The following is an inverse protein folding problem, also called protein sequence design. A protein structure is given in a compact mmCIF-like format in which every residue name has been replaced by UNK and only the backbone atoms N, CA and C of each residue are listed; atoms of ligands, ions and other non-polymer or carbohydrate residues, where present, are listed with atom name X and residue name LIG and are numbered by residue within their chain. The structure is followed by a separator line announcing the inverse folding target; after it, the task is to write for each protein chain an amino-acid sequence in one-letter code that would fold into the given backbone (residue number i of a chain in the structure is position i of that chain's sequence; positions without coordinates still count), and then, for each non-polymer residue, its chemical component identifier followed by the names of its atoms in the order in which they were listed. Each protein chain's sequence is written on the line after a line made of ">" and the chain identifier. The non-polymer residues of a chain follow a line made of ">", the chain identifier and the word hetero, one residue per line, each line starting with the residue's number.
data_IF_303491630410
#
_entry.id   IF_303491630410
#
_cell.length_a   1.000
_cell.length_b   1.000
_cell.length_c   1.000
_cell.angle_alpha   90.00
_cell.angle_beta   90.00
_cell.angle_gamma   90.00
#
_symmetry.space_group_name_H-M   'P 1'
#
loop_
_entity.id
_entity.type
_entity.pdbx_description
1 polymer ?
#
# COMPACT_ATOMS: atom_id res chain seq x y z
N UNK A 1 17.08 15.49 -11.19
CA UNK A 1 16.75 15.49 -13.05
C UNK A 1 16.99 14.31 -12.96
N UNK A 2 15.64 13.97 -14.04
CA UNK A 2 15.72 12.48 -14.47
C UNK A 2 16.17 11.84 -15.73
N UNK A 3 17.34 10.60 -15.95
CA UNK A 3 18.06 10.83 -17.52
C UNK A 3 17.08 10.74 -18.10
N UNK A 4 17.45 11.41 -19.86
CA UNK A 4 16.56 10.83 -20.38
C UNK A 4 17.66 10.41 -22.01
N UNK A 5 17.05 9.13 -22.33
CA UNK A 5 17.89 8.69 -23.47
C UNK A 5 17.26 8.78 -24.85
N UNK A 6 17.65 8.87 -25.51
CA UNK A 6 17.12 8.38 -26.99
C UNK A 6 17.48 7.63 -27.85
N UNK A 7 16.86 6.37 -28.29
CA UNK A 7 17.82 5.75 -29.14
C UNK A 7 18.00 5.88 -30.71
N UNK A 8 18.53 5.88 -31.53
CA UNK A 8 18.54 5.53 -32.75
C UNK A 8 17.45 4.35 -33.81
N UNK A 9 17.05 5.42 -34.07
CA UNK A 9 15.59 4.86 -35.19
C UNK A 9 16.35 4.03 -36.33
N UNK A 10 15.96 3.48 -37.01
CA UNK A 10 16.42 2.46 -38.54
C UNK A 10 16.85 3.20 -39.64
N UNK A 11 16.26 4.72 -39.11
CA UNK A 11 16.55 5.44 -40.40
C UNK A 11 17.63 6.68 -39.82
N UNK A 12 18.43 6.26 -38.94
CA UNK A 12 19.55 7.27 -38.76
C UNK A 12 19.04 8.03 -37.58
N UNK A 13 18.06 8.67 -37.49
CA UNK A 13 17.34 9.78 -36.66
C UNK A 13 17.33 9.16 -35.31
N UNK A 14 17.10 10.52 -34.68
CA UNK A 14 16.91 10.33 -32.59
C UNK A 14 15.35 10.00 -32.78
N UNK A 15 15.35 9.25 -31.71
CA UNK A 15 13.99 8.65 -30.90
C UNK A 15 13.25 9.96 -30.30
N UNK A 16 12.06 9.93 -30.03
CA UNK A 16 11.50 10.87 -29.00
C UNK A 16 12.49 10.30 -27.34
N UNK A 17 12.48 12.01 -26.70
CA UNK A 17 13.58 10.74 -25.20
C UNK A 17 12.66 10.27 -24.43
N UNK A 18 13.18 8.83 -24.30
CA UNK A 18 12.43 7.95 -22.68
C UNK A 18 13.13 8.69 -21.58
N UNK A 19 12.18 9.27 -20.81
CA UNK A 19 12.90 9.59 -18.94
C UNK A 19 12.77 8.12 -18.60
N UNK A 20 13.81 8.26 -18.04
CA UNK A 20 14.55 6.94 -17.14
C UNK A 20 14.71 7.85 -15.70
N UNK A 21 13.99 6.86 -14.72
CA UNK A 21 14.34 7.05 -13.23
C UNK A 21 13.26 8.43 -12.66
N UNK A 22 13.08 8.71 -11.67
CA UNK A 22 12.22 9.56 -10.57
C UNK A 22 12.68 10.66 -10.56
N UNK A 23 14.03 11.43 -11.14
CA UNK A 23 14.59 12.43 -10.54
C UNK A 23 15.25 12.75 -9.99
N UNK A 24 14.91 12.04 -8.60
CA UNK A 24 15.18 12.27 -7.22
C UNK A 24 16.72 12.06 -7.01
N UNK A 25 17.15 12.87 -5.84
CA UNK A 25 18.23 12.10 -5.46
C UNK A 25 17.80 11.18 -4.03
N UNK A 26 19.41 10.40 -4.17
CA UNK A 26 19.09 8.66 -3.32
C UNK A 26 18.60 9.04 -2.56
N UNK A 27 18.99 10.40 -1.23
CA UNK A 27 18.54 10.62 -0.19
C UNK A 27 16.81 11.13 0.08
N UNK A 28 17.00 11.65 -1.23
CA UNK A 28 15.03 12.06 -1.58
C UNK A 28 14.20 10.96 -1.88
N UNK A 29 14.71 9.94 -2.65
CA UNK A 29 14.05 8.64 -2.93
C UNK A 29 13.97 8.11 -1.18
N UNK A 30 15.14 7.68 -0.47
CA UNK A 30 14.88 6.63 0.58
C UNK A 30 14.46 8.01 1.77
N UNK A 31 14.07 9.05 1.48
CA UNK A 31 13.32 10.18 2.72
C UNK A 31 11.72 9.97 2.24
N UNK A 32 11.49 9.50 0.97
CA UNK A 32 9.63 9.51 0.56
C UNK A 32 9.11 8.24 0.58
N UNK A 33 10.57 6.88 0.22
CA UNK A 33 9.84 5.48 0.55
C UNK A 33 10.00 5.30 2.09
N UNK A 34 10.88 6.02 2.87
CA UNK A 34 10.26 6.18 4.46
C UNK A 34 8.98 6.79 4.83
N UNK A 35 8.38 7.66 4.42
CA UNK A 35 7.53 8.38 4.73
C UNK A 35 6.63 7.52 4.48
N UNK A 36 6.26 6.60 2.87
CA UNK A 36 5.64 5.94 2.11
C UNK A 36 5.25 4.49 3.33
N UNK A 37 6.16 4.40 3.74
CA UNK A 37 6.68 2.75 4.67
C UNK A 37 5.54 3.08 6.15
N UNK A 38 6.15 4.48 6.34
CA UNK A 38 5.69 5.10 7.84
C UNK A 38 3.87 5.06 7.56
N UNK A 39 3.24 5.12 6.96
CA UNK A 39 2.22 5.80 6.17
C UNK A 39 1.21 4.68 6.35
N UNK A 40 1.71 3.44 5.51
CA UNK A 40 1.34 2.14 5.42
C UNK A 40 1.41 1.12 6.87
N UNK A 41 2.31 1.32 7.74
CA UNK A 41 2.18 0.82 9.17
C UNK A 41 1.35 1.74 9.61
N UNK A 42 1.14 2.67 9.95
CA UNK A 42 0.10 3.43 9.99
C UNK A 42 -1.71 3.06 10.07
N UNK A 43 -1.55 2.92 8.55
CA UNK A 43 -2.46 2.11 7.86
C UNK A 43 -2.96 0.49 8.38
N UNK A 44 -1.83 -0.06 8.42
CA UNK A 44 -2.19 -1.24 9.21
C UNK A 44 -2.25 -1.69 10.45
N UNK A 45 -1.95 -0.62 11.57
CA UNK A 45 -2.22 -0.78 13.00
C UNK A 45 -3.55 -0.03 13.03
N UNK A 46 -3.93 0.63 12.26
CA UNK A 46 -5.75 0.79 11.92
C UNK A 46 -6.70 -0.15 11.43
N UNK A 47 -6.44 -1.23 10.68
CA UNK A 47 -6.95 -2.12 10.29
C UNK A 47 -6.44 -2.99 11.20
N UNK A 48 -5.85 -3.78 11.54
CA UNK A 48 -5.85 -4.53 12.88
C UNK A 48 -6.41 -4.40 14.09
N UNK A 49 -6.76 -3.17 14.80
CA UNK A 49 -7.61 -2.83 15.75
C UNK A 49 -9.05 -3.31 15.18
N UNK A 50 -9.43 -2.19 13.77
CA UNK A 50 -10.60 -2.61 13.29
C UNK A 50 -11.02 -3.95 13.61
N UNK A 51 -9.97 -4.82 12.55
CA UNK A 51 -10.43 -6.49 12.20
C UNK A 51 -10.61 -7.63 14.27
N UNK A 52 -9.95 -6.43 15.29
CA UNK A 52 -9.71 -7.28 16.52
C UNK A 52 -11.48 -6.58 16.97
N UNK A 53 -11.71 -5.63 16.80
CA UNK A 53 -13.55 -5.11 17.15
C UNK A 53 -14.24 -5.73 16.47
N UNK A 54 -14.01 -6.21 15.31
CA UNK A 54 -15.09 -6.52 14.22
C UNK A 54 -15.13 -8.34 14.82
N UNK A 55 -14.19 -8.73 15.17
CA UNK A 55 -14.01 -9.76 15.33
C UNK A 55 -14.71 -9.88 17.06
N UNK A 56 -14.49 -9.43 17.92
CA UNK A 56 -14.85 -9.66 19.38
C UNK A 56 -16.79 -9.05 19.06
N UNK A 57 -17.16 -8.13 18.19
CA UNK A 57 -18.41 -7.70 17.82
C UNK A 57 -18.76 -9.24 17.29
N UNK A 58 -18.56 -9.90 16.47
CA UNK A 58 -19.43 -11.22 15.31
C UNK A 58 -18.98 -12.32 16.80
N UNK A 59 -17.95 -12.49 18.05
CA UNK A 59 -18.51 -13.23 18.67
C UNK A 59 -19.42 -13.02 19.58
N UNK A 60 -19.73 -11.92 20.20
CA UNK A 60 -20.58 -11.54 21.00
C UNK A 60 -22.21 -11.54 20.51
N UNK A 61 -22.56 -11.23 19.00
CA UNK A 61 -23.65 -11.34 18.22
C UNK A 61 -23.81 -13.07 17.98
N UNK A 62 -22.81 -14.04 17.59
CA UNK A 62 -22.54 -15.41 17.63
C UNK A 62 -22.94 -16.07 19.01
N UNK A 63 -23.36 -15.63 20.17
CA UNK A 63 -23.15 -15.96 21.39
C UNK A 63 -25.19 -16.06 21.95
N UNK A 64 -24.98 -14.31 21.08
CA UNK A 64 -26.72 -14.06 22.07
C UNK A 64 -26.95 -14.67 20.74
N UNK A 65 -26.63 -15.15 18.87
CA UNK A 65 -28.08 -16.22 18.75
C UNK A 65 -27.44 -17.17 19.18
N UNK A 66 -27.10 -17.96 19.66
CA UNK A 66 -27.04 -19.39 20.52
C UNK A 66 -28.03 -19.40 21.43
N UNK A 67 -27.38 -18.51 22.34
CA UNK A 67 -28.41 -18.07 23.44
C UNK A 67 -29.77 -18.36 23.00
N UNK A 68 -30.26 -17.61 22.13
CA UNK A 68 -31.58 -17.01 21.47
C UNK A 68 -32.23 -18.38 20.76
N UNK A 69 -31.35 -19.30 19.90
CA UNK A 69 -31.68 -20.35 19.47
C UNK A 69 -31.19 -21.73 20.41
N UNK A 70 -31.73 -21.34 21.77
CA UNK A 70 -31.57 -21.96 23.04
C UNK A 70 -30.29 -23.36 22.92
N UNK A 71 -29.43 -22.76 22.15
CA UNK A 71 -27.82 -23.33 22.33
C UNK A 71 -27.55 -23.06 24.10
N UNK A 72 -27.09 -23.88 24.68
CA UNK A 72 -26.48 -24.02 25.73
C UNK A 72 -24.64 -23.17 25.38
N UNK A 73 -24.38 -22.43 26.11
CA UNK A 73 -23.02 -21.92 25.93
C UNK A 73 -21.48 -22.78 26.13
#
# INVERSE_FOLDING_TARGET
>A
MAMEYKKRVEDGTLSEPVKVGTGLKLDEQVASLGEQLAQEKIKGIQKDLLINSLGTTVTQLKLEVMALKGGDA
#
